data_IF_855124410465
#
_entry.id   IF_855124410465
#
_cell.length_a   1.000
_cell.length_b   1.000
_cell.length_c   1.000
_cell.angle_alpha   90.00
_cell.angle_beta   90.00
_cell.angle_gamma   90.00
#
_symmetry.space_group_name_H-M   'P 1'
#
loop_
_entity.id
_entity.type
_entity.pdbx_description
1 polymer ?
#
# COMPACT_ATOMS: atom_id res chain seq x y z
N UNK A 1 -1.55 14.70 4.09
CA UNK A 1 -0.46 14.31 5.10
C UNK A 1 -0.81 12.93 4.68
N UNK A 2 0.59 12.25 4.49
CA UNK A 2 0.96 11.02 4.38
C UNK A 2 1.37 10.38 6.20
N UNK A 3 0.50 9.85 6.91
CA UNK A 3 0.95 9.61 8.03
C UNK A 3 1.46 8.27 8.03
N UNK A 4 2.38 7.99 8.58
CA UNK A 4 3.41 6.79 8.72
C UNK A 4 2.59 6.05 9.00
N UNK A 5 3.06 4.78 8.78
CA UNK A 5 3.25 3.52 8.60
C UNK A 5 1.66 2.74 9.01
N UNK A 6 0.58 3.52 9.84
CA UNK A 6 -0.72 3.24 10.05
C UNK A 6 -1.33 2.74 8.73
N UNK A 7 -1.82 3.87 8.01
CA UNK A 7 -2.03 4.09 6.92
C UNK A 7 -1.75 5.29 5.86
N UNK A 8 -0.60 4.95 5.25
CA UNK A 8 0.00 6.35 4.18
C UNK A 8 -0.48 5.89 2.98
N UNK A 9 -1.83 4.64 3.00
CA UNK A 9 -2.12 4.93 1.49
C UNK A 9 -3.18 6.12 0.77
N UNK A 10 -2.42 6.59 0.46
CA UNK A 10 -2.51 8.43 -0.54
C UNK A 10 -3.96 8.22 -1.39
N UNK A 11 -3.53 7.07 -2.37
CA UNK A 11 -4.53 7.03 -3.87
C UNK A 11 -4.12 5.38 -4.58
N UNK A 12 -4.69 5.24 -5.40
CA UNK A 12 -4.34 4.58 -6.10
C UNK A 12 -3.37 4.78 -7.15
N UNK A 13 -2.44 3.73 -7.55
CA UNK A 13 -1.35 3.70 -8.36
C UNK A 13 -1.48 4.14 -9.59
N UNK A 14 -2.90 4.38 -10.40
CA UNK A 14 -3.64 4.93 -10.97
C UNK A 14 -3.48 6.15 -11.32
N UNK A 15 -3.38 7.49 -10.21
CA UNK A 15 -3.23 8.61 -10.09
C UNK A 15 -2.13 8.99 -9.14
N UNK A 16 -0.77 8.14 -9.38
CA UNK A 16 0.66 8.50 -8.43
C UNK A 16 1.54 8.76 -9.80
N UNK A 17 2.15 9.84 -9.59
CA UNK A 17 3.27 10.32 -10.30
C UNK A 17 4.62 10.49 -8.92
N UNK A 18 5.47 9.89 -9.82
CA UNK A 18 6.76 10.20 -9.03
C UNK A 18 8.20 10.66 -9.77
N UNK A 19 8.86 11.70 -9.06
CA UNK A 19 9.82 12.31 -9.97
C UNK A 19 10.74 10.96 -10.07
N UNK A 20 11.44 10.88 -11.11
CA UNK A 20 12.58 9.77 -11.72
C UNK A 20 13.35 9.45 -10.85
N UNK A 21 14.27 10.80 -10.73
CA UNK A 21 15.46 10.63 -8.70
C UNK A 21 14.74 9.82 -7.82
N UNK A 22 13.67 10.50 -7.41
CA UNK A 22 13.25 10.00 -6.48
C UNK A 22 12.95 8.54 -6.68
N UNK A 23 12.31 7.91 -7.78
CA UNK A 23 11.45 6.44 -8.35
C UNK A 23 13.19 5.47 -7.70
N UNK A 24 14.40 6.01 -9.07
CA UNK A 24 15.67 5.49 -8.91
C UNK A 24 16.37 5.22 -7.44
N UNK A 25 15.92 6.51 -6.89
CA UNK A 25 15.81 5.94 -5.00
C UNK A 25 15.15 4.77 -4.40
N UNK A 26 13.89 5.17 -4.44
CA UNK A 26 13.53 3.62 -4.03
C UNK A 26 13.85 2.03 -4.46
N UNK A 27 14.07 2.39 -5.89
CA UNK A 27 14.26 1.19 -6.65
C UNK A 27 13.23 0.36 -7.32
N UNK A 28 13.45 -0.43 -7.93
CA UNK A 28 12.43 -1.53 -8.66
C UNK A 28 11.15 -2.07 -7.78
N UNK A 29 10.05 -1.70 -8.37
CA UNK A 29 8.82 -3.13 -7.86
C UNK A 29 9.21 -4.28 -7.42
N UNK A 30 9.19 -5.02 -5.82
CA UNK A 30 9.50 -6.10 -5.39
C UNK A 30 8.42 -7.26 -6.31
N UNK A 31 9.03 -8.03 -7.25
CA UNK A 31 8.71 -8.87 -7.62
C UNK A 31 7.95 -10.50 -6.64
N UNK A 32 8.55 -10.38 -5.57
CA UNK A 32 7.74 -11.28 -4.69
C UNK A 32 6.33 -11.05 -4.26
N UNK A 33 6.26 -9.73 -4.62
CA UNK A 33 4.41 -9.34 -4.00
C UNK A 33 3.50 -9.79 -5.04
N UNK A 34 2.80 -10.21 -5.70
CA UNK A 34 2.02 -10.52 -6.87
C UNK A 34 0.41 -9.79 -6.60
N UNK A 35 -0.03 -9.06 -5.83
CA UNK A 35 -0.66 -8.68 -5.39
C UNK A 35 -0.92 -7.34 -5.08
N UNK A 36 0.34 -6.59 -3.73
CA UNK A 36 0.25 -5.50 -3.40
C UNK A 36 1.85 -5.27 -3.39
N UNK A 37 2.51 -5.15 -4.81
CA UNK A 37 3.71 -4.76 -5.35
C UNK A 37 3.71 -3.13 -5.33
N UNK A 38 2.22 -2.64 -5.24
CA UNK A 38 2.98 -1.21 -5.45
C UNK A 38 2.49 -0.46 -3.58
N UNK A 39 1.73 -1.42 -2.97
CA UNK A 39 1.79 -1.19 -1.56
C UNK A 39 3.52 -1.20 -0.93
N UNK A 40 3.82 -2.41 -1.26
CA UNK A 40 5.55 -2.56 -1.14
C UNK A 40 6.50 -0.72 -1.59
N UNK A 41 6.28 -0.88 -2.50
CA UNK A 41 6.85 0.55 -3.27
C UNK A 41 6.43 1.49 -2.75
N UNK A 42 5.16 2.00 -1.77
CA UNK A 42 5.06 3.28 -1.44
C UNK A 42 5.49 2.79 -0.23
N UNK A 43 5.36 2.03 0.66
CA UNK A 43 6.20 1.65 1.79
C UNK A 43 7.50 2.04 1.73
N UNK A 44 8.03 1.49 0.82
CA UNK A 44 9.81 2.16 1.09
C UNK A 44 9.74 3.59 0.53
N UNK A 45 9.05 4.04 -0.47
CA UNK A 45 9.13 5.26 -0.44
C UNK A 45 8.93 6.32 0.60
N UNK A 46 7.88 5.99 1.60
CA UNK A 46 7.19 7.21 2.75
C UNK A 46 7.93 6.38 3.71
N UNK A 47 8.09 5.45 4.24
CA UNK A 47 8.42 4.68 5.28
C UNK A 47 10.08 4.90 5.09
N UNK A 48 10.51 4.22 4.34
CA UNK A 48 11.94 4.15 4.37
C UNK A 48 12.91 5.58 4.47
N UNK A 49 12.36 5.62 2.78
CA UNK A 49 13.27 6.68 2.01
C UNK A 49 12.43 8.33 2.19
N UNK A 50 11.64 8.44 3.45
CA UNK A 50 10.41 9.32 4.08
C UNK A 50 10.58 10.25 2.91
N UNK A 51 10.34 10.29 1.67
CA UNK A 51 10.19 11.18 0.98
C UNK A 51 8.47 11.67 0.91
N UNK A 52 8.60 13.05 0.28
CA UNK A 52 7.54 13.82 0.59
C UNK A 52 6.86 13.99 -0.64
N UNK A 53 5.25 13.82 -0.44
CA UNK A 53 4.50 13.90 -1.61
C UNK A 53 3.73 15.17 -0.95
N UNK A 54 3.34 15.16 -2.16
CA UNK A 54 2.09 16.77 -2.35
C UNK A 54 0.76 15.71 -2.83
N UNK A 55 -0.13 16.17 -2.74
CA UNK A 55 -1.81 15.96 -2.67
C UNK A 55 -2.43 16.56 -3.82
N UNK A 56 -2.83 16.33 -4.88
CA UNK A 56 -3.73 16.89 -6.26
C UNK A 56 -4.99 17.91 -4.73
N UNK A 57 -5.57 19.13 -5.84
CA UNK A 57 -7.14 19.51 -5.43
C UNK A 57 -7.86 18.54 -5.74
N UNK A 58 -9.12 18.68 -4.81
CA UNK A 58 -10.87 17.92 -5.73
C UNK A 58 -10.92 17.60 -6.31
N UNK A 59 -10.73 18.35 -7.06
CA UNK A 59 -11.48 19.09 -8.51
C UNK A 59 -10.19 18.36 -9.62
N UNK A 60 -9.08 17.94 -9.42
CA UNK A 60 -7.82 18.22 -9.69
C UNK A 60 -7.78 16.33 -10.43
N UNK A 61 -8.50 16.18 -11.72
CA UNK A 61 -9.17 14.51 -12.21
C UNK A 61 -7.78 14.12 -13.17
N UNK A 62 -6.97 13.14 -12.58
CA UNK A 62 -5.57 12.53 -13.05
C UNK A 62 -5.72 11.06 -13.90
N UNK A 63 -7.02 10.54 -13.27
CA UNK A 63 -6.97 9.34 -14.12
C UNK A 63 -8.58 8.88 -13.44
N UNK A 64 -8.58 7.85 -13.82
CA UNK A 64 -10.04 6.88 -13.78
C UNK A 64 -9.81 5.78 -13.70
N UNK A 65 -10.33 5.27 -12.39
CA UNK A 65 -10.03 4.13 -11.90
C UNK A 65 -11.40 2.97 -12.45
N UNK A 66 -11.30 2.05 -13.06
CA UNK A 66 -11.98 1.24 -13.71
C UNK A 66 -12.36 -0.36 -12.71
N UNK A 67 -13.71 -0.33 -12.22
CA UNK A 67 -13.94 -1.23 -10.98
C UNK A 67 -14.39 -3.26 -12.09
N UNK A 68 -13.93 -3.84 -11.61
CA UNK A 68 -13.52 -5.33 -11.90
C UNK A 68 -12.43 -5.85 -12.79
N UNK A 69 -11.17 -5.11 -12.32
CA UNK A 69 -10.07 -5.35 -12.71
C UNK A 69 -9.36 -7.10 -12.01
N UNK A 70 -8.35 -7.18 -12.22
CA UNK A 70 -7.81 -7.70 -11.60
C UNK A 70 -7.59 -8.13 -10.04
N UNK A 71 -7.37 -7.08 -9.10
CA UNK A 71 -7.20 -6.86 -7.90
C UNK A 71 -9.20 -6.79 -7.78
N UNK A 72 -9.94 -6.94 -7.94
CA UNK A 72 -10.96 -6.56 -7.86
C UNK A 72 -11.67 -8.54 -7.29
N UNK A 73 -10.75 -8.88 -8.03
CA UNK A 73 -10.63 -10.85 -7.94
C UNK A 73 -10.42 -11.30 -7.10
N UNK A 74 -9.54 -10.48 -6.54
CA UNK A 74 -8.61 -11.34 -5.35
C UNK A 74 -9.05 -11.48 -3.97
N UNK A 75 -9.19 -12.19 -3.76
CA UNK A 75 -9.95 -12.58 -2.05
C UNK A 75 -8.76 -11.40 -0.94
N UNK A 76 -9.93 -11.18 0.03
CA UNK A 76 -9.12 -10.22 0.83
C UNK A 76 -7.79 -10.87 1.39
N UNK A 77 -7.71 -12.00 1.74
CA UNK A 77 -7.40 -12.85 2.69
C UNK A 77 -5.82 -12.29 2.02
N UNK A 78 -5.73 -12.44 0.76
CA UNK A 78 -4.31 -12.78 0.22
C UNK A 78 -3.84 -11.57 0.05
N UNK A 79 -4.48 -10.18 -0.62
CA UNK A 79 -3.69 -9.01 0.09
C UNK A 79 -3.62 -8.72 1.75
N UNK A 80 -4.16 -9.12 2.73
CA UNK A 80 -3.91 -8.77 3.62
C UNK A 80 -3.07 -9.47 4.34
N UNK A 81 -2.28 -11.19 3.84
CA UNK A 81 -1.13 -11.66 4.43
C UNK A 81 -0.16 -11.16 3.86
N UNK A 82 -0.27 -10.32 2.22
CA UNK A 82 0.92 -9.53 1.49
C UNK A 82 1.29 -8.39 2.28
N UNK A 83 0.70 -7.44 2.41
CA UNK A 83 0.72 -6.60 2.96
C UNK A 83 1.43 -7.19 4.91
N UNK A 84 0.50 -7.62 5.26
CA UNK A 84 1.80 -8.32 7.06
C UNK A 84 2.98 -8.55 6.50
N UNK A 85 3.56 -9.59 5.40
CA UNK A 85 4.67 -9.49 5.05
C UNK A 85 5.16 -8.53 4.05
N UNK A 86 4.78 -7.40 3.53
CA UNK A 86 5.63 -6.66 3.23
C UNK A 86 5.99 -5.74 4.46
N UNK A 87 5.60 -5.68 5.90
CA UNK A 87 5.72 -5.14 6.41
C UNK A 87 6.79 -5.89 7.49
N UNK A 88 6.53 -6.85 7.68
CA UNK A 88 7.47 -7.29 8.19
C UNK A 88 8.91 -8.07 7.12
N UNK A 89 8.87 -7.92 5.89
CA UNK A 89 10.40 -7.47 5.27
C UNK A 89 11.20 -6.46 5.21
N UNK A 90 10.33 -5.08 5.60
CA UNK A 90 10.94 -3.59 5.30
C UNK A 90 10.94 -3.32 7.15
N UNK A 91 11.06 -4.25 7.90
CA UNK A 91 11.49 -4.55 8.81
C UNK A 91 10.52 -3.30 10.34
N UNK A 92 9.41 -3.45 9.78
CA UNK A 92 8.54 -2.57 10.81
C UNK A 92 8.59 -3.10 12.21
N UNK A 93 8.07 -2.20 13.20
CA UNK A 93 7.92 -2.76 14.85
C UNK A 93 7.35 -3.56 14.58
N UNK A 94 7.34 -4.79 14.69
CA UNK A 94 6.47 -5.78 15.16
C UNK A 94 4.82 -5.60 15.82
N UNK A 95 5.13 -5.26 16.81
CA UNK A 95 4.03 -4.99 17.92
C UNK A 95 3.27 -3.85 17.16
N UNK A 96 3.28 -3.36 16.54
CA UNK A 96 2.54 -2.53 15.77
C UNK A 96 2.10 -3.02 14.49
N UNK A 97 3.05 -4.12 13.47
CA UNK A 97 2.05 -4.94 12.94
C UNK A 97 1.53 -6.05 13.63
N UNK A 98 1.60 -6.58 14.52
CA UNK A 98 0.51 -7.38 15.80
C UNK A 98 -0.90 -6.29 16.06
N UNK A 99 -0.65 -5.12 16.16
CA UNK A 99 -1.70 -4.09 15.88
C UNK A 99 -2.95 -4.13 14.82
N UNK A 100 -1.90 -3.49 13.80
CA UNK A 100 -2.64 -3.25 12.70
C UNK A 100 -3.25 -4.95 12.50
N UNK A 101 -2.80 -5.87 12.32
CA UNK A 101 -3.62 -7.20 12.02
C UNK A 101 -4.32 -7.25 12.99
N UNK A 102 -4.88 -7.33 14.43
CA UNK A 102 -6.22 -7.53 15.23
C UNK A 102 -6.57 -6.73 14.54
N UNK A 103 -6.58 -5.09 14.33
CA UNK A 103 -7.31 -4.51 13.91
C UNK A 103 -7.97 -4.90 12.42
N UNK A 104 -7.23 -4.93 11.64
CA UNK A 104 -7.56 -5.39 10.21
C UNK A 104 -8.45 -6.74 10.16
N UNK A 105 -8.16 -7.55 11.03
CA UNK A 105 -8.72 -8.97 11.12
C UNK A 105 -10.26 -9.27 11.35
N UNK A 106 -10.03 -7.94 12.81
CA UNK A 106 -11.34 -8.10 13.59
C UNK A 106 -12.41 -6.87 12.89
N UNK A 107 -11.78 -5.50 11.66
CA UNK A 107 -12.35 -5.14 11.50
C UNK A 107 -13.14 -5.55 9.89
N UNK A 108 -12.58 -6.63 9.12
CA UNK A 108 -13.47 -7.32 7.82
C UNK A 108 -13.12 -8.73 8.32
N UNK A 109 -13.70 -9.10 9.51
CA UNK A 109 -13.97 -10.66 9.91
C UNK A 109 -14.91 -11.33 8.90
N UNK A 110 -16.14 -10.72 8.71
CA UNK A 110 -16.98 -11.28 7.57
C UNK A 110 -16.74 -11.38 6.20
N UNK A 111 -15.77 -10.37 5.50
CA UNK A 111 -15.20 -11.06 4.43
C UNK A 111 -13.74 -11.89 4.82
N UNK A 112 -13.78 -12.57 5.35
CA UNK A 112 -12.29 -13.68 5.17
C UNK A 112 -13.38 -14.87 5.72
N UNK A 113 -14.48 -14.86 6.22
CA UNK A 113 -15.53 -16.11 6.52
C UNK A 113 -16.56 -16.35 5.39
N UNK A 114 -16.40 -15.15 3.85
CA UNK A 114 -16.89 -15.94 2.80
C UNK A 114 -16.22 -16.14 1.61
#
# INVERSE_FOLDING_TARGET
KIYWSWGFYSSHSTGFFIKLNSAKKVGFYNLKYRYSADYDFFFRMIVKEKLKGIGTKKEELFGIFRRGGFSSRIKFIDHFFEEINIRIDNGQNKLLILIIFIYKFLKNFSKISN
#
